data_IF_114728757304
#
_entry.id   IF_114728757304
#
_cell.length_a   1.000
_cell.length_b   1.000
_cell.length_c   1.000
_cell.angle_alpha   90.00
_cell.angle_beta   90.00
_cell.angle_gamma   90.00
#
_symmetry.space_group_name_H-M   'P 1'
#
loop_
_entity.id
_entity.type
_entity.pdbx_description
1 polymer ?
#
# COMPACT_ATOMS: atom_id res chain seq x y z
N UNK A 1 8.50 34.10 -7.93
CA UNK A 1 7.46 33.55 -7.43
C UNK A 1 8.09 31.89 -6.99
N UNK A 2 8.49 31.59 -5.90
CA UNK A 2 8.98 30.94 -5.16
C UNK A 2 8.08 30.29 -4.73
N UNK A 3 7.25 29.14 -5.17
CA UNK A 3 6.12 27.97 -5.37
C UNK A 3 6.27 27.71 -4.24
N UNK A 4 5.18 28.00 -3.31
CA UNK A 4 4.84 27.10 -2.10
C UNK A 4 4.72 25.52 -2.07
N UNK A 5 5.75 24.68 -2.03
CA UNK A 5 5.89 23.11 -2.48
C UNK A 5 7.12 22.80 -1.54
N UNK A 6 8.04 23.59 -0.48
CA UNK A 6 8.98 22.95 -0.50
C UNK A 6 9.19 22.33 0.71
N UNK A 7 7.63 21.74 1.87
CA UNK A 7 7.41 21.17 2.66
C UNK A 7 7.54 19.41 2.74
N UNK A 8 7.65 18.96 1.05
CA UNK A 8 7.51 17.59 1.36
C UNK A 8 9.12 17.24 0.88
N UNK A 9 9.86 17.49 1.48
CA UNK A 9 11.42 16.99 1.15
C UNK A 9 11.90 15.80 2.23
N UNK A 10 12.99 15.70 2.03
CA UNK A 10 13.68 14.33 3.08
C UNK A 10 13.63 14.86 4.62
N UNK A 11 13.90 16.27 4.82
CA UNK A 11 13.61 16.68 6.37
C UNK A 11 12.40 16.61 6.65
N UNK A 12 11.17 16.46 6.25
CA UNK A 12 9.83 16.24 6.33
C UNK A 12 9.45 14.83 6.83
N UNK A 13 8.90 14.94 8.01
CA UNK A 13 8.73 13.27 8.33
C UNK A 13 7.11 13.14 7.44
N UNK A 14 6.93 13.09 6.56
CA UNK A 14 5.78 12.50 5.92
C UNK A 14 6.24 12.17 4.37
N UNK A 15 7.68 12.74 4.22
CA UNK A 15 8.25 12.20 3.39
C UNK A 15 8.87 10.99 3.21
N UNK A 16 9.40 10.83 4.79
CA UNK A 16 9.70 9.36 5.41
C UNK A 16 8.77 8.16 5.30
N UNK A 17 7.63 8.69 6.07
CA UNK A 17 6.20 8.16 6.23
C UNK A 17 5.38 7.25 5.00
N UNK A 18 5.61 8.22 3.87
CA UNK A 18 5.09 7.98 2.47
C UNK A 18 5.61 7.13 2.05
N UNK A 19 7.60 6.87 2.07
CA UNK A 19 8.52 6.32 1.80
C UNK A 19 8.16 4.57 2.48
N UNK A 20 7.89 4.68 3.23
CA UNK A 20 7.86 3.48 4.05
C UNK A 20 6.82 2.87 3.70
N UNK A 21 5.82 3.59 3.70
CA UNK A 21 4.33 3.16 2.93
C UNK A 21 4.67 2.41 1.48
N UNK A 22 5.17 3.27 0.46
CA UNK A 22 5.85 3.00 -0.47
C UNK A 22 6.66 1.58 -0.84
N UNK A 23 7.62 1.80 0.05
CA UNK A 23 8.65 -0.07 0.89
C UNK A 23 7.97 -0.78 0.90
N UNK A 24 7.05 -0.89 2.22
CA UNK A 24 6.03 -1.57 2.53
C UNK A 24 4.91 -2.41 1.21
N UNK A 25 4.56 -1.57 1.06
CA UNK A 25 3.41 -1.92 -0.47
C UNK A 25 4.19 -3.18 -1.50
N UNK A 26 5.25 -2.37 -1.59
CA UNK A 26 6.50 -2.88 -2.91
C UNK A 26 6.74 -3.91 -2.11
N UNK A 27 7.25 -4.04 -1.09
CA UNK A 27 8.11 -5.16 -0.87
C UNK A 27 6.72 -6.51 -0.32
N UNK A 28 5.61 -6.28 0.09
CA UNK A 28 4.41 -7.15 -0.28
C UNK A 28 4.19 -7.44 -1.91
N UNK A 29 4.69 -6.59 -2.72
CA UNK A 29 3.76 -7.14 -4.02
C UNK A 29 4.62 -8.03 -4.35
N UNK A 30 6.45 -7.52 -4.14
CA UNK A 30 7.55 -8.79 -4.39
C UNK A 30 7.53 -9.51 -3.88
N UNK A 31 7.19 -9.77 -2.75
CA UNK A 31 6.68 -11.80 -1.82
C UNK A 31 5.58 -12.06 -2.27
N UNK A 32 4.16 -11.71 -3.05
CA UNK A 32 3.32 -12.39 -3.47
C UNK A 32 3.74 -12.31 -4.85
N UNK A 33 4.55 -12.05 -5.16
CA UNK A 33 4.87 -12.56 -6.60
C UNK A 33 5.89 -13.83 -6.40
N UNK A 34 7.03 -13.76 -6.05
CA UNK A 34 8.02 -14.71 -5.29
C UNK A 34 7.74 -15.81 -5.03
N UNK A 35 6.99 -15.32 -3.97
CA UNK A 35 6.44 -16.73 -3.00
C UNK A 35 4.93 -16.85 -2.74
N UNK A 36 4.13 -17.02 -3.37
CA UNK A 36 2.48 -16.86 -3.52
C UNK A 36 2.03 -17.46 -2.57
N UNK A 37 2.62 -18.89 -2.92
CA UNK A 37 1.67 -19.76 -1.90
C UNK A 37 2.15 -19.28 -0.36
N UNK A 38 3.00 -18.53 0.27
CA UNK A 38 3.67 -18.57 1.12
C UNK A 38 2.48 -17.12 1.94
N UNK A 39 2.89 -16.20 0.46
CA UNK A 39 1.91 -14.81 0.89
C UNK A 39 0.47 -14.92 1.10
N UNK A 40 0.22 -15.92 0.41
CA UNK A 40 -1.45 -16.09 0.72
C UNK A 40 -1.88 -16.58 1.99
N UNK A 41 -1.16 -17.61 2.47
CA UNK A 41 -1.33 -18.14 3.92
C UNK A 41 -1.39 -16.38 4.82
N UNK A 42 0.18 -16.37 4.76
CA UNK A 42 0.47 -15.03 5.43
C UNK A 42 -0.54 -13.94 5.41
N UNK A 43 -1.40 -13.40 4.61
CA UNK A 43 -2.24 -12.39 4.59
C UNK A 43 -3.88 -13.44 4.64
N UNK A 44 -4.04 -14.07 5.05
CA UNK A 44 -5.24 -14.94 5.30
C UNK A 44 -6.05 -15.19 4.50
N UNK A 45 -5.21 -16.03 3.11
CA UNK A 45 -6.24 -16.72 2.70
C UNK A 45 -5.36 -18.63 2.97
N UNK A 46 -6.10 -19.29 2.75
CA UNK A 46 -5.66 -20.90 2.56
C UNK A 46 -4.64 -21.13 1.88
N UNK A 47 -3.71 -22.43 2.00
CA UNK A 47 -2.66 -22.51 1.04
C UNK A 47 -3.30 -22.66 -0.59
N UNK A 48 -2.74 -21.56 -1.29
CA UNK A 48 -3.20 -21.63 -2.72
C UNK A 48 -3.33 -22.30 -3.68
N UNK A 49 -4.83 -22.97 -4.12
CA UNK A 49 -4.32 -23.94 -4.95
C UNK A 49 -3.63 -23.94 -6.43
N UNK A 50 -3.12 -24.71 -6.97
CA UNK A 50 -2.14 -24.20 -8.21
C UNK A 50 -2.57 -23.31 -8.83
N UNK A 51 -3.93 -23.20 -9.43
CA UNK A 51 -4.71 -22.75 -10.28
C UNK A 51 -5.17 -21.27 -9.73
N UNK A 52 -4.42 -21.14 -8.00
CA UNK A 52 -5.04 -19.82 -7.73
C UNK A 52 -3.16 -18.59 -7.96
N UNK A 53 -2.75 -19.42 -8.07
CA UNK A 53 -1.23 -19.00 -7.84
C UNK A 53 -0.96 -17.67 -8.78
N UNK A 54 -1.62 -17.85 -10.12
CA UNK A 54 -1.32 -16.95 -11.00
C UNK A 54 -1.40 -15.83 -10.52
N UNK A 55 -3.07 -15.74 -10.05
CA UNK A 55 -3.83 -14.60 -9.21
C UNK A 55 -3.63 -13.61 -8.38
N UNK A 56 -2.55 -14.50 -7.52
CA UNK A 56 -1.60 -13.92 -6.19
C UNK A 56 -0.25 -12.99 -6.78
N UNK A 57 -0.09 -14.10 -7.72
CA UNK A 57 1.00 -13.30 -8.55
C UNK A 57 1.06 -11.94 -9.51
N UNK A 58 -0.37 -12.06 -9.88
CA UNK A 58 -0.80 -10.89 -10.41
C UNK A 58 -0.81 -9.89 -9.57
N UNK A 59 -1.57 -9.67 -8.30
CA UNK A 59 -1.92 -8.89 -7.37
C UNK A 59 -0.46 -8.61 -6.75
N UNK A 60 0.30 -9.54 -6.77
CA UNK A 60 2.31 -8.27 -6.05
C UNK A 60 2.46 -7.81 -7.48
N UNK A 61 2.29 -8.12 -8.32
CA UNK A 61 2.58 -7.15 -9.83
C UNK A 61 1.61 -5.43 -9.38
N UNK A 62 0.78 -5.88 -9.43
CA UNK A 62 -0.01 -5.10 -9.26
C UNK A 62 0.20 -4.06 -7.74
N UNK A 63 0.77 -4.48 -6.71
CA UNK A 63 1.56 -3.78 -5.69
C UNK A 63 2.86 -3.60 -5.69
N UNK A 64 3.26 -4.21 -6.79
CA UNK A 64 5.00 -3.82 -7.14
C UNK A 64 4.50 -2.17 -8.03
N UNK A 65 3.95 -2.57 -8.86
CA UNK A 65 3.25 -1.20 -9.52
C UNK A 65 3.10 0.04 -8.83
N UNK A 66 2.17 -0.09 -8.27
CA UNK A 66 1.51 1.07 -6.52
C UNK A 66 2.67 1.38 -6.01
N UNK A 67 3.43 0.44 -5.68
CA UNK A 67 4.58 1.33 -4.84
C UNK A 67 5.63 2.09 -5.71
N UNK A 68 5.91 1.70 -6.98
CA UNK A 68 6.54 2.35 -7.98
C UNK A 68 6.22 3.39 -8.12
N UNK A 69 4.83 3.68 -8.17
CA UNK A 69 4.19 5.04 -8.32
C UNK A 69 4.27 6.13 -7.38
N UNK A 70 4.31 5.14 -6.23
CA UNK A 70 4.62 6.24 -5.11
C UNK A 70 6.03 6.90 -4.79
N UNK A 71 6.57 5.84 -4.77
CA UNK A 71 8.33 6.19 -5.04
C UNK A 71 8.40 7.32 -5.93
N UNK A 72 7.89 7.96 -7.43
CA UNK A 72 8.29 8.41 -8.33
C UNK A 72 7.21 10.07 -7.73
N UNK A 73 6.50 9.77 -7.02
CA UNK A 73 6.01 11.22 -6.64
C UNK A 73 6.76 11.43 -5.31
N UNK A 74 6.73 10.54 -4.72
CA UNK A 74 8.18 10.98 -3.54
C UNK A 74 9.23 11.57 -3.87
N UNK A 75 9.99 10.93 -5.22
CA UNK A 75 11.75 11.17 -5.55
C UNK A 75 11.40 13.00 -6.41
N UNK A 76 9.92 13.23 -7.26
CA UNK A 76 9.49 14.09 -7.49
C UNK A 76 9.07 15.28 -6.49
N UNK A 77 9.05 14.87 -5.16
CA UNK A 77 8.94 15.92 -3.94
C UNK A 77 7.64 16.29 -3.99
N UNK A 78 6.40 15.61 -4.96
CA UNK A 78 4.85 16.04 -5.00
C UNK A 78 4.28 15.46 -4.25
N UNK A 79 4.17 16.10 -2.72
CA UNK A 79 3.42 15.72 -1.61
C UNK A 79 2.13 15.62 -1.60
N UNK A 80 1.14 16.54 -2.37
CA UNK A 80 -0.06 16.69 -2.45
C UNK A 80 -0.43 15.30 -4.15
N UNK A 81 0.42 15.05 -4.42
CA UNK A 81 0.36 14.23 -5.88
C UNK A 81 0.29 12.94 -4.88
N UNK A 82 1.04 12.54 -4.17
CA UNK A 82 1.54 11.65 -3.02
C UNK A 82 0.56 11.65 -1.86
N UNK A 83 -0.40 12.38 -1.77
CA UNK A 83 -1.24 12.31 -0.79
C UNK A 83 -3.04 11.34 -1.80
N UNK A 84 -2.98 12.30 -3.00
CA UNK A 84 -3.83 12.28 -3.36
C UNK A 84 -3.79 10.52 -3.73
N UNK A 85 -2.96 10.20 -4.19
CA UNK A 85 -2.34 8.69 -4.55
C UNK A 85 -2.46 7.65 -3.69
N UNK A 86 -2.45 7.73 -2.18
CA UNK A 86 -2.07 7.19 -1.60
C UNK A 86 -4.01 7.23 -1.13
N UNK A 87 -4.15 7.99 -1.31
CA UNK A 87 -6.39 7.84 -0.66
C UNK A 87 -6.51 6.68 -1.98
N UNK A 88 -6.63 7.38 -3.17
CA UNK A 88 -6.82 6.97 -4.27
C UNK A 88 -6.90 4.97 -4.37
N UNK A 89 -5.20 4.60 -4.07
CA UNK A 89 -5.18 2.90 -3.77
C UNK A 89 -5.02 2.53 -2.64
N UNK A 90 -5.85 3.17 -1.88
CA UNK A 90 -6.37 2.55 -0.51
C UNK A 90 -7.24 1.51 -0.75
N UNK A 91 -8.23 1.67 -1.87
CA UNK A 91 -9.26 1.02 -2.25
C UNK A 91 -8.46 -0.59 -2.60
N UNK A 92 -7.65 -0.89 -2.96
CA UNK A 92 -6.77 -2.25 -3.01
C UNK A 92 -6.90 -2.74 -1.20
N UNK A 93 -6.38 -2.25 0.18
CA UNK A 93 -6.33 -3.10 0.82
C UNK A 93 -7.88 -3.28 1.69
N UNK A 94 -8.58 -2.00 1.29
CA UNK A 94 -10.26 -2.15 1.01
C UNK A 94 -10.70 -3.85 0.65
N UNK A 95 -10.50 -4.03 -0.24
CA UNK A 95 -10.79 -5.29 -1.29
C UNK A 95 -9.84 -6.06 -0.36
N UNK A 96 -8.90 -6.21 -0.24
CA UNK A 96 -8.47 -7.44 0.67
C UNK A 96 -8.60 -7.69 1.90
N UNK A 97 -8.90 -6.61 2.53
CA UNK A 97 -9.49 -7.27 4.08
C UNK A 97 -11.07 -7.75 3.78
N UNK A 98 -11.86 -7.02 2.93
CA UNK A 98 -12.81 -7.58 2.37
C UNK A 98 -12.87 -9.16 2.08
N UNK A 99 -12.18 -9.35 1.26
CA UNK A 99 -11.74 -10.84 0.70
C UNK A 99 -11.26 -11.76 2.07
N UNK A 100 -10.67 -11.08 2.91
CA UNK A 100 -10.42 -12.07 3.78
C UNK A 100 -11.56 -12.23 4.52
N UNK A 101 -12.09 -11.09 4.78
CA UNK A 101 -13.39 -11.73 6.12
C UNK A 101 -13.94 -12.35 5.63
N UNK A 102 -14.51 -12.17 4.47
CA UNK A 102 -15.51 -13.11 3.58
C UNK A 102 -15.07 -14.47 3.57
N UNK A 103 -13.74 -14.61 3.31
CA UNK A 103 -13.19 -16.01 3.23
C UNK A 103 -12.61 -16.32 5.17
N UNK A 104 -12.47 -15.66 5.83
CA UNK A 104 -12.16 -16.95 7.28
C UNK A 104 -13.03 -15.98 8.36
N UNK A 105 -14.11 -15.04 8.39
CA UNK A 105 -14.69 -14.14 9.08
C UNK A 105 -13.70 -13.55 9.72
N UNK A 106 -13.96 -12.61 11.44
CA UNK A 106 -13.05 -12.33 12.26
C UNK A 106 -11.79 -12.74 12.51
N UNK A 107 -10.75 -12.53 11.90
CA UNK A 107 -9.30 -12.96 11.98
C UNK A 107 -8.53 -12.25 12.17
N UNK A 108 -7.23 -12.16 13.04
CA UNK A 108 -5.98 -11.35 13.25
C UNK A 108 -5.58 -11.36 12.11
N UNK A 109 -5.35 -11.50 10.69
CA UNK A 109 -5.04 -11.32 9.72
C UNK A 109 -5.94 -10.19 9.01
N UNK A 110 -7.23 -9.33 9.27
CA UNK A 110 -7.54 -7.88 9.47
C UNK A 110 -6.76 -7.52 10.07
N UNK A 111 -6.47 -7.09 10.97
CA UNK A 111 -5.33 -6.27 11.73
C UNK A 111 -4.46 -5.84 11.04
N UNK A 112 -3.99 -6.74 10.03
CA UNK A 112 -2.87 -6.49 8.77
C UNK A 112 -3.04 -5.36 7.97
N UNK A 113 -4.61 -5.45 6.97
CA UNK A 113 -4.68 -4.86 6.26
C UNK A 113 -5.65 -3.58 7.08
N UNK A 114 -5.95 -4.25 7.66
CA UNK A 114 -6.92 -2.76 8.38
C UNK A 114 -5.69 -1.52 9.07
N UNK A 115 -5.01 -2.25 9.48
CA UNK A 115 -3.97 -1.06 9.89
C UNK A 115 -3.08 -0.40 8.65
N UNK A 116 -2.88 -0.81 7.23
CA UNK A 116 -2.79 -0.07 6.37
C UNK A 116 -3.83 0.73 5.95
N UNK A 117 -4.77 0.40 5.99
CA UNK A 117 -6.18 1.36 5.79
C UNK A 117 -5.79 2.28 6.45
N UNK A 118 -6.00 2.25 7.73
CA UNK A 118 -6.21 3.33 9.08
C UNK A 118 -4.50 4.46 8.61
N UNK A 119 -3.50 3.90 8.27
CA UNK A 119 -2.07 4.67 8.12
C UNK A 119 -2.28 5.24 6.61
N UNK A 120 -2.41 4.42 5.26
CA UNK A 120 -3.21 5.31 4.59
C UNK A 120 -3.88 6.68 4.66
N UNK A 121 -4.88 6.48 5.45
CA UNK A 121 -6.36 7.01 5.31
C UNK A 121 -5.71 8.62 6.01
N UNK A 122 -5.06 8.31 7.15
CA UNK A 122 -4.72 9.31 7.83
C UNK A 122 -3.31 10.20 7.12
N UNK A 123 -2.18 9.26 6.62
CA UNK A 123 -1.50 9.81 6.09
C UNK A 123 -1.79 10.84 4.63
N UNK A 124 -2.48 10.42 3.62
CA UNK A 124 -2.99 10.46 2.64
C UNK A 124 -4.14 12.20 3.05
N UNK A 125 -4.40 11.96 4.29
CA UNK A 125 -5.73 12.68 4.21
C UNK A 125 -4.82 14.21 4.89
N UNK A 126 -3.79 13.76 5.89
CA UNK A 126 -2.73 14.80 6.24
C UNK A 126 -1.99 15.94 5.02
N UNK A 127 -1.34 14.89 4.38
CA UNK A 127 -0.81 15.96 3.19
C UNK A 127 -1.83 16.20 2.32
N UNK A 128 -2.46 16.26 2.53
CA UNK A 128 -3.69 17.34 1.79
C UNK A 128 -4.21 18.50 2.19
N UNK A 129 -4.04 18.33 3.26
CA UNK A 129 -4.54 19.24 4.60
C UNK A 129 -3.12 20.49 4.50
N UNK A 130 -1.63 19.66 4.35
CA UNK A 130 -0.77 20.64 4.28
C UNK A 130 -1.08 21.62 3.13
N UNK A 131 -0.46 22.75 3.51
CA UNK A 131 -0.89 23.66 2.50
C UNK A 131 0.62 24.67 2.51
#
# INVERSE_FOLDING_TARGET
MKSRFDDFTPRSPFYWLSGVLAVGIFLVGLFAMLAPATGSIMFGMPAATDDALPWIRLAGVRDIALGLVLFATIALKEGRTTGLLILLIIVVPIADVMTVFLRTGVSYHILIHGGAIVYMAALGTLLLRRR
#
